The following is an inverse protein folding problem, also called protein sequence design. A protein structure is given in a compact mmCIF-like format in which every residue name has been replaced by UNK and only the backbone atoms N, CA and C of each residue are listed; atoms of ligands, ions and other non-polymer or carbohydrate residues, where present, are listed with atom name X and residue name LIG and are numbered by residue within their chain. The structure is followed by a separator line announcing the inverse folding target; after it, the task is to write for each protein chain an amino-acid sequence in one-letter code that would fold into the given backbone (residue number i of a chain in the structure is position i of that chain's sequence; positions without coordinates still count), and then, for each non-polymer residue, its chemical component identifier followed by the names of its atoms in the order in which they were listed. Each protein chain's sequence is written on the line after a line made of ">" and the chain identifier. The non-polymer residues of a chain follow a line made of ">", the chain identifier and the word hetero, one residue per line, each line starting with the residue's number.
data_IF_825120568579
#
_entry.id   IF_825120568579
#
_cell.length_a   1.000
_cell.length_b   1.000
_cell.length_c   1.000
_cell.angle_alpha   90.00
_cell.angle_beta   90.00
_cell.angle_gamma   90.00
#
_symmetry.space_group_name_H-M   'P 1'
#
loop_
_entity.id
_entity.type
_entity.pdbx_description
1 polymer ?
#
# COMPACT_ATOMS: atom_id res chain seq x y z
N UNK A 1 -20.94 -21.02 20.06
CA UNK A 1 -19.48 -20.84 19.93
C UNK A 1 -18.58 -21.42 18.96
N UNK A 2 -18.89 -22.71 18.17
CA UNK A 2 -18.05 -22.81 17.26
C UNK A 2 -18.54 -21.79 15.70
N UNK A 3 -19.14 -21.44 15.49
CA UNK A 3 -19.58 -20.12 14.47
C UNK A 3 -19.20 -19.07 15.03
N UNK A 4 -19.31 -18.38 16.20
CA UNK A 4 -18.36 -17.20 16.20
C UNK A 4 -17.32 -17.48 16.33
N UNK A 5 -16.93 -18.62 16.88
CA UNK A 5 -15.33 -18.43 16.25
C UNK A 5 -14.96 -18.29 14.55
N UNK A 6 -15.19 -19.58 13.95
CA UNK A 6 -15.28 -19.09 12.39
C UNK A 6 -15.22 -18.11 11.77
N UNK A 7 -16.24 -16.77 12.45
CA UNK A 7 -16.48 -15.62 12.38
C UNK A 7 -15.50 -14.68 12.30
N UNK A 8 -14.99 -14.82 13.90
CA UNK A 8 -14.08 -13.70 14.25
C UNK A 8 -12.73 -14.29 13.44
N UNK A 9 -12.10 -15.50 12.87
CA UNK A 9 -11.33 -15.95 12.37
C UNK A 9 -11.29 -15.19 10.66
N UNK A 10 -12.52 -15.52 10.36
CA UNK A 10 -12.71 -14.53 8.67
C UNK A 10 -12.33 -12.88 9.47
N UNK A 11 -13.12 -12.22 9.96
CA UNK A 11 -12.80 -11.35 10.51
C UNK A 11 -11.32 -10.84 10.63
N UNK A 12 -10.36 -11.32 11.37
CA UNK A 12 -9.21 -11.35 11.83
C UNK A 12 -8.31 -11.29 10.40
N UNK A 13 -8.32 -12.41 9.60
CA UNK A 13 -8.34 -11.95 7.97
C UNK A 13 -8.18 -10.99 7.20
N UNK A 14 -9.53 -10.41 6.89
CA UNK A 14 -10.06 -9.05 6.47
C UNK A 14 -9.07 -8.36 7.02
N UNK A 15 -9.26 -8.16 8.36
CA UNK A 15 -8.38 -7.14 8.79
C UNK A 15 -6.88 -6.57 8.65
N UNK A 16 -6.20 -8.16 8.45
CA UNK A 16 -4.68 -8.16 7.86
C UNK A 16 -4.52 -7.91 6.82
N UNK A 17 -5.38 -8.17 5.47
CA UNK A 17 -5.39 -7.32 4.45
C UNK A 17 -5.12 -6.11 4.41
N UNK A 18 -6.39 -5.35 5.27
CA UNK A 18 -6.74 -4.19 5.31
C UNK A 18 -5.51 -3.40 5.76
N UNK A 19 -5.23 -4.36 7.37
CA UNK A 19 -3.55 -3.85 7.23
C UNK A 19 -2.55 -3.57 6.76
N UNK A 20 -2.15 -4.88 5.63
CA UNK A 20 -1.01 -4.59 5.03
C UNK A 20 -1.28 -3.31 3.59
N UNK A 21 -2.55 -2.91 3.27
CA UNK A 21 -2.46 -2.14 2.18
C UNK A 21 -2.33 -0.99 3.28
N UNK A 22 -2.69 -0.48 4.30
CA UNK A 22 -2.59 0.65 4.57
C UNK A 22 -1.09 0.73 5.12
N UNK A 23 -0.25 -0.40 5.35
CA UNK A 23 1.18 -0.54 5.87
C UNK A 23 1.62 0.11 4.40
N UNK A 24 1.48 -0.45 2.81
CA UNK A 24 2.16 -0.62 2.03
C UNK A 24 1.38 1.09 1.27
N UNK A 25 0.44 1.59 1.55
CA UNK A 25 0.01 2.85 1.55
C UNK A 25 1.25 3.92 1.95
N UNK A 26 0.79 3.75 3.34
CA UNK A 26 1.95 4.76 4.19
C UNK A 26 3.43 4.49 3.84
N UNK A 27 3.80 3.22 3.39
CA UNK A 27 5.05 3.45 3.12
C UNK A 27 5.59 4.04 1.57
N UNK A 28 4.65 3.67 1.13
CA UNK A 28 4.71 4.57 -0.33
C UNK A 28 5.03 6.27 -0.37
N UNK A 29 3.96 6.18 0.58
CA UNK A 29 3.67 8.36 0.41
C UNK A 29 4.44 8.51 1.11
N UNK A 30 4.90 8.00 2.47
CA UNK A 30 5.93 8.62 3.38
C UNK A 30 7.00 9.58 3.14
N UNK A 31 7.81 9.09 1.90
CA UNK A 31 8.94 9.85 1.46
C UNK A 31 8.47 11.17 1.18
N UNK A 32 7.31 10.72 0.29
CA UNK A 32 6.28 12.54 -0.11
C UNK A 32 6.18 13.40 0.81
N UNK A 33 5.73 12.46 1.66
CA UNK A 33 5.30 13.53 2.76
C UNK A 33 6.44 14.34 3.73
N UNK A 34 6.90 12.95 4.14
CA UNK A 34 8.34 13.85 4.74
C UNK A 34 8.94 15.44 4.19
N UNK A 35 9.18 14.88 2.33
CA UNK A 35 9.59 16.07 1.86
C UNK A 35 9.00 17.30 1.73
N UNK A 36 7.64 16.94 1.88
CA UNK A 36 6.59 18.10 1.68
C UNK A 36 6.93 18.62 2.63
N UNK A 37 6.90 18.29 3.89
CA UNK A 37 6.60 19.38 5.18
C UNK A 37 8.08 19.52 5.38
N UNK A 38 9.52 19.20 5.23
CA UNK A 38 10.66 19.74 5.18
C UNK A 38 10.81 20.33 4.04
N UNK A 39 10.15 20.87 2.95
CA UNK A 39 10.10 21.83 2.26
C UNK A 39 8.80 23.42 2.23
N UNK A 40 7.93 22.87 3.27
CA UNK A 40 7.42 23.69 3.88
C UNK A 40 7.39 24.46 5.05
N UNK A 41 8.57 23.51 6.17
CA UNK A 41 9.46 24.22 7.42
C UNK A 41 10.76 24.85 6.75
N UNK A 42 11.27 24.53 5.80
CA UNK A 42 12.69 25.23 5.25
C UNK A 42 12.15 26.47 4.39
N UNK A 43 11.19 26.56 3.55
CA UNK A 43 11.15 27.69 3.23
C UNK A 43 11.35 27.72 1.63
N UNK A 44 11.64 28.95 1.07
CA UNK A 44 12.75 28.93 -0.35
C UNK A 44 13.82 28.88 -0.06
N UNK A 45 14.95 28.46 0.30
CA UNK A 45 16.27 28.35 0.43
C UNK A 45 16.45 26.73 0.24
N UNK A 46 15.71 25.70 0.46
CA UNK A 46 15.48 24.28 0.40
C UNK A 46 14.80 23.37 -1.28
N UNK A 47 15.83 24.29 -2.22
CA UNK A 47 15.61 23.85 -3.77
C UNK A 47 16.38 22.28 -3.44
N UNK A 48 14.61 21.81 -4.04
CA UNK A 48 14.77 20.39 -4.27
C UNK A 48 14.93 19.89 -6.11
N UNK A 49 16.31 18.89 -6.52
CA UNK A 49 16.29 19.10 -7.64
C UNK A 49 15.22 17.91 -8.34
N UNK A 50 14.99 18.63 -9.51
CA UNK A 50 13.60 17.95 -10.24
C UNK A 50 13.53 16.17 -10.16
N UNK A 51 14.53 15.81 -10.36
CA UNK A 51 14.95 14.17 -10.32
C UNK A 51 14.36 13.66 -8.91
N UNK A 52 14.51 14.25 -7.61
CA UNK A 52 14.05 13.56 -6.48
C UNK A 52 12.72 13.74 -6.03
N UNK A 53 12.13 15.29 -7.10
CA UNK A 53 10.78 15.16 -7.03
C UNK A 53 9.73 14.40 -7.95
N UNK A 54 10.97 13.69 -9.23
CA UNK A 54 10.15 12.86 -9.54
C UNK A 54 10.02 11.38 -9.17
N UNK A 55 11.05 10.75 -8.70
CA UNK A 55 11.56 9.74 -7.99
C UNK A 55 10.37 9.83 -6.94
N UNK A 56 10.23 10.67 -5.72
CA UNK A 56 9.11 10.46 -4.92
C UNK A 56 7.58 9.96 -5.46
N UNK A 57 7.47 10.81 -6.33
CA UNK A 57 5.88 10.85 -7.20
C UNK A 57 5.73 9.41 -8.10
N UNK A 58 7.26 8.86 -8.28
CA UNK A 58 6.96 7.43 -9.13
C UNK A 58 7.21 6.26 -7.66
N UNK A 59 7.73 6.43 -6.32
CA UNK A 59 7.56 5.79 -5.09
C UNK A 59 5.71 5.64 -4.92
N UNK A 60 5.22 7.27 -4.77
CA UNK A 60 3.95 7.02 -4.42
C UNK A 60 3.08 6.07 -6.06
N UNK A 61 3.69 6.07 -7.03
CA UNK A 61 2.36 5.37 -8.25
C UNK A 61 2.69 4.26 -7.95
N UNK A 62 3.86 3.66 -7.42
CA UNK A 62 4.27 1.95 -7.14
C UNK A 62 2.85 1.70 -6.09
N UNK A 63 2.77 2.50 -5.24
CA UNK A 63 0.90 1.91 -4.42
C UNK A 63 0.26 1.55 -5.67
N UNK A 64 -0.15 2.34 -6.61
CA UNK A 64 -1.18 1.53 -7.09
C UNK A 64 -1.12 -0.03 -7.63
N UNK A 65 -0.09 -0.18 -7.82
CA UNK A 65 0.83 -1.68 -8.66
C UNK A 65 1.21 -2.09 -7.27
N UNK A 66 1.03 -2.03 -6.64
CA UNK A 66 1.41 -2.83 -5.00
C UNK A 66 -0.12 -3.12 -4.64
N UNK A 67 -1.13 -2.78 -5.03
CA UNK A 67 -2.84 -3.40 -4.66
C UNK A 67 -2.71 -4.59 -4.99
N UNK A 68 -2.44 -5.00 -6.58
CA UNK A 68 -2.90 -6.31 -7.50
C UNK A 68 -2.11 -7.72 -6.31
N UNK A 69 -0.25 -6.99 -6.49
CA UNK A 69 0.24 -7.64 -5.78
C UNK A 69 -0.08 -7.61 -4.23
N UNK A 70 -0.83 -7.29 -3.57
CA UNK A 70 -0.99 -7.44 -1.86
C UNK A 70 -2.12 -8.75 -2.04
N UNK A 71 -3.31 -8.53 -3.14
CA UNK A 71 -4.39 -9.35 -3.18
C UNK A 71 -3.74 -10.96 -3.80
N UNK A 72 -2.84 -10.84 -4.59
CA UNK A 72 -2.50 -11.80 -5.20
C UNK A 72 -1.62 -12.80 -4.40
N UNK A 73 -0.51 -12.28 -3.36
CA UNK A 73 0.02 -12.84 -2.67
C UNK A 73 -0.78 -13.14 -1.26
N UNK A 74 -1.51 -12.26 -0.33
CA UNK A 74 -2.51 -12.60 0.82
C UNK A 74 -3.74 -13.05 0.44
N UNK A 75 -4.09 -12.69 -0.43
CA UNK A 75 -5.53 -13.12 -0.83
C UNK A 75 -5.45 -15.02 -1.73
N UNK A 76 -5.60 -15.67 -1.16
CA UNK A 76 -5.89 -16.81 -2.23
C UNK A 76 -6.83 -17.53 -2.93
N UNK A 77 -7.64 -16.68 -2.61
CA UNK A 77 -9.20 -16.77 -2.96
C UNK A 77 -9.31 -15.61 -4.85
N UNK A 78 -8.49 -14.77 -4.80
CA UNK A 78 -7.92 -13.73 -5.69
C UNK A 78 -7.21 -14.47 -6.75
N UNK A 79 -6.21 -15.19 -6.16
CA UNK A 79 -4.64 -15.84 -6.48
C UNK A 79 -5.60 -17.54 -7.16
N UNK A 80 -6.46 -18.17 -6.55
CA UNK A 80 -7.43 -18.92 -7.50
C UNK A 80 -8.50 -18.09 -8.51
N UNK A 81 -8.78 -17.54 -8.22
CA UNK A 81 -9.99 -16.64 -9.54
C UNK A 81 -8.85 -16.19 -10.33
N UNK A 82 -7.98 -15.89 -10.27
CA UNK A 82 -6.48 -15.09 -11.38
C UNK A 82 -6.28 -16.35 -12.42
N UNK A 83 -6.27 -17.31 -11.25
CA UNK A 83 -5.71 -19.31 -12.50
C UNK A 83 -6.96 -19.24 -12.99
N UNK A 84 -7.87 -19.46 -12.77
CA UNK A 84 -9.02 -19.71 -13.33
C UNK A 84 -9.41 -18.77 -14.62
N UNK A 85 -8.69 -17.39 -14.82
CA UNK A 85 -8.87 -16.67 -15.50
C UNK A 85 -8.39 -16.66 -16.59
N UNK A 86 -7.05 -17.08 -16.60
CA UNK A 86 -5.86 -17.25 -17.24
C UNK A 86 -5.94 -19.21 -17.96
N UNK A 87 -6.58 -19.94 -17.29
CA UNK A 87 -7.24 -21.41 -18.29
C UNK A 87 -7.90 -21.26 -19.13
#
# INVERSE_FOLDING_TARGET
>A
LTQQRKQIHRENKAAKTLGIIMGAFLFCWLPFFIWYLSTTLCGVKCDTPKEVISLLFWIGYVNSALNPLIYAFFNRDFREAFRRLLR
#
